data_IF_921871597318
#
_entry.id   IF_921871597318
#
_cell.length_a   1.000
_cell.length_b   1.000
_cell.length_c   1.000
_cell.angle_alpha   90.00
_cell.angle_beta   90.00
_cell.angle_gamma   90.00
#
_symmetry.space_group_name_H-M   'P 1'
#
loop_
_entity.id
_entity.type
_entity.pdbx_description
1 polymer ?
#
# COMPACT_ATOMS: atom_id res chain seq x y z
N UNK A 1 -1.60 -7.48 -16.33
CA UNK A 1 -0.36 -7.66 -15.30
C UNK A 1 -1.63 -7.46 -13.97
N UNK A 2 -1.19 -8.80 -13.37
CA UNK A 2 -1.87 -9.05 -11.94
C UNK A 2 -1.13 -7.71 -11.16
N UNK A 3 -1.97 -6.53 -10.75
CA UNK A 3 -1.53 -5.33 -9.96
C UNK A 3 -1.91 -6.10 -8.35
N UNK A 4 -1.21 -5.77 -7.44
CA UNK A 4 -1.53 -5.90 -5.91
C UNK A 4 -2.40 -4.70 -5.70
N UNK A 5 -3.53 -5.84 -5.22
CA UNK A 5 -4.32 -4.74 -4.53
C UNK A 5 -5.31 -5.30 -3.80
N UNK A 6 -5.07 -4.42 -2.25
CA UNK A 6 -5.38 -5.19 -1.02
C UNK A 6 -6.56 -4.60 -0.45
N UNK A 7 -7.48 -5.23 0.18
CA UNK A 7 -8.46 -4.40 1.32
C UNK A 7 -7.55 -3.57 1.96
N UNK A 8 -7.82 -2.16 2.73
CA UNK A 8 -7.29 -1.59 3.68
C UNK A 8 -8.74 -1.17 4.13
N UNK A 9 -8.12 -0.61 5.65
CA UNK A 9 -9.26 -0.14 7.01
C UNK A 9 -10.10 1.11 5.77
N UNK A 10 -11.60 1.35 6.67
CA UNK A 10 -12.77 1.95 6.16
C UNK A 10 -11.94 3.03 6.34
N UNK A 11 -12.84 4.35 5.43
CA UNK A 11 -12.28 5.50 5.51
C UNK A 11 -13.03 5.85 6.87
N UNK A 12 -12.66 6.76 7.77
CA UNK A 12 -13.06 7.14 9.40
C UNK A 12 -13.95 7.93 9.19
N UNK A 13 -14.39 8.39 8.73
CA UNK A 13 -15.53 9.39 8.88
C UNK A 13 -16.78 8.58 8.22
N UNK A 14 -16.70 8.17 7.18
CA UNK A 14 -18.18 7.29 6.37
C UNK A 14 -18.23 6.03 5.99
N UNK A 15 -17.23 5.26 6.84
CA UNK A 15 -17.11 4.13 6.69
C UNK A 15 -16.63 3.27 5.24
N UNK A 16 -16.72 4.17 4.28
CA UNK A 16 -16.49 3.49 2.89
C UNK A 16 -15.52 2.47 2.51
N UNK A 17 -15.63 1.84 1.71
CA UNK A 17 -14.40 0.56 1.84
C UNK A 17 -13.41 1.22 0.97
N UNK A 18 -12.57 0.92 1.63
CA UNK A 18 -11.01 1.46 0.54
C UNK A 18 -10.34 0.30 -0.14
N UNK A 19 -9.29 0.08 -0.61
CA UNK A 19 -8.40 -0.40 -1.86
C UNK A 19 -7.11 0.27 -1.83
N UNK A 20 -5.93 -0.10 -1.68
CA UNK A 20 -4.97 -0.04 -1.90
C UNK A 20 -4.37 -1.17 -3.09
N UNK A 21 -3.82 -0.35 -4.01
CA UNK A 21 -3.49 -0.89 -5.39
C UNK A 21 -1.75 -0.42 -5.48
N UNK A 22 -1.17 -1.21 -5.50
CA UNK A 22 0.43 -0.97 -5.33
C UNK A 22 0.36 -0.40 -7.14
N UNK A 23 1.30 0.96 -6.33
CA UNK A 23 1.10 1.84 -8.21
C UNK A 23 2.70 1.85 -8.48
N UNK A 24 3.26 1.62 -8.09
CA UNK A 24 5.18 1.83 -7.97
C UNK A 24 5.79 1.35 -7.02
N UNK A 25 6.77 0.32 -7.18
CA UNK A 25 8.19 0.44 -6.52
C UNK A 25 9.91 0.66 -7.33
N UNK A 26 10.57 1.34 -6.65
CA UNK A 26 11.32 1.63 -6.84
C UNK A 26 13.21 1.16 -5.96
N UNK A 27 14.08 0.85 -6.51
CA UNK A 27 14.77 0.63 -5.80
C UNK A 27 16.06 1.59 -6.32
N UNK A 28 16.54 2.44 -5.87
CA UNK A 28 17.63 3.24 -6.16
C UNK A 28 18.82 2.97 -5.98
N UNK A 29 19.81 3.86 -7.10
CA UNK A 29 21.38 3.42 -6.74
C UNK A 29 21.75 3.12 -5.34
N UNK A 30 21.74 3.62 -4.50
CA UNK A 30 21.71 4.13 -3.28
C UNK A 30 21.07 2.92 -2.50
N UNK A 31 20.29 1.76 -3.10
CA UNK A 31 19.26 1.02 -2.36
C UNK A 31 18.41 1.39 -1.50
N UNK A 32 17.78 2.51 -1.95
CA UNK A 32 16.80 3.36 -1.41
C UNK A 32 15.58 2.85 -1.86
N UNK A 33 14.77 2.27 -1.18
CA UNK A 33 13.48 1.84 -1.46
C UNK A 33 12.50 3.07 -1.62
N UNK A 34 11.64 3.13 -2.73
CA UNK A 34 10.40 4.06 -2.55
C UNK A 34 9.06 3.13 -3.43
N UNK A 35 8.55 3.08 -2.25
CA UNK A 35 6.77 2.47 -2.95
C UNK A 35 6.26 3.56 -3.08
N UNK A 36 5.10 3.73 -3.71
CA UNK A 36 3.98 4.27 -3.80
C UNK A 36 2.61 3.18 -3.88
N UNK A 37 1.12 3.61 -2.96
CA UNK A 37 0.38 3.43 -3.25
C UNK A 37 -0.81 4.39 -3.65
N UNK A 38 -1.87 3.72 -4.74
CA UNK A 38 -2.89 4.38 -4.98
C UNK A 38 -3.71 3.84 -3.68
N UNK A 39 -4.53 5.03 -2.82
CA UNK A 39 -5.81 4.79 -2.05
C UNK A 39 -6.89 4.88 -3.22
N UNK A 40 -8.10 4.30 -3.10
CA UNK A 40 -9.40 4.32 -3.89
C UNK A 40 -10.18 3.53 -3.16
N UNK A 41 -11.05 4.70 -2.98
CA UNK A 41 -12.38 4.89 -2.04
C UNK A 41 -13.57 3.93 -2.87
N UNK A 42 -14.18 2.46 -2.41
CA UNK A 42 -14.82 2.22 -3.31
C UNK A 42 -16.20 1.63 -2.64
N UNK A 43 -17.58 1.30 -3.33
CA UNK A 43 -18.53 1.14 -2.51
C UNK A 43 -18.82 -0.56 -2.19
N UNK A 44 -19.93 -0.42 -1.91
CA UNK A 44 -19.92 -2.27 -1.28
C UNK A 44 -19.56 -3.40 -2.07
N UNK A 45 -19.62 -3.05 -3.48
CA UNK A 45 -19.28 -4.19 -4.52
C UNK A 45 -18.48 -4.03 -4.84
N UNK A 46 -17.07 -2.92 -4.38
CA UNK A 46 -15.81 -2.82 -4.70
C UNK A 46 -16.01 -2.07 -5.74
N UNK A 47 -16.65 -1.43 -6.71
CA UNK A 47 -16.35 -0.67 -7.46
C UNK A 47 -15.94 1.15 -6.69
N UNK A 48 -14.96 1.78 -7.78
CA UNK A 48 -14.55 3.00 -7.14
C UNK A 48 -15.50 4.01 -7.16
N UNK A 49 -16.15 4.80 -6.23
CA UNK A 49 -17.27 5.83 -6.00
C UNK A 49 -16.80 6.66 -7.22
N UNK A 50 -15.67 6.94 -7.40
CA UNK A 50 -15.31 8.48 -8.43
C UNK A 50 -16.39 7.85 -10.05
N UNK A 51 -15.88 6.49 -10.70
CA UNK A 51 -16.70 5.81 -11.61
C UNK A 51 -18.61 5.91 -11.39
N UNK A 52 -18.77 5.84 -9.75
CA UNK A 52 -20.25 5.98 -9.94
C UNK A 52 -20.79 7.76 -9.73
N UNK A 53 -19.95 8.31 -9.59
CA UNK A 53 -20.10 9.56 -9.21
C UNK A 53 -20.39 10.01 -10.90
N UNK A 54 -19.47 10.34 -11.36
CA UNK A 54 -19.63 9.97 -12.99
C UNK A 54 -20.89 9.44 -13.78
N UNK A 55 -21.32 8.27 -13.63
CA UNK A 55 -21.92 7.41 -14.35
C UNK A 55 -23.65 7.51 -13.52
N UNK A 56 -23.48 8.82 -12.57
CA UNK A 56 -24.90 8.71 -12.02
C UNK A 56 -25.70 9.93 -12.55
N UNK A 57 -26.46 9.74 -13.52
CA UNK A 57 -27.54 10.96 -14.13
C UNK A 57 -28.45 11.75 -13.61
N UNK A 58 -28.11 10.95 -11.65
CA UNK A 58 -29.44 11.72 -10.83
C UNK A 58 -28.86 12.91 -9.96
N UNK A 59 -26.78 13.03 -10.55
CA UNK A 59 -26.38 14.51 -9.75
C UNK A 59 -26.34 15.57 -10.88
N UNK A 60 -26.50 16.50 -10.41
CA UNK A 60 -25.51 18.08 -11.03
C UNK A 60 -24.47 17.91 -10.91
N UNK A 61 -23.78 18.63 -12.00
CA UNK A 61 -22.70 18.93 -12.41
C UNK A 61 -21.45 19.27 -11.11
N UNK A 62 -22.37 20.09 -10.11
CA UNK A 62 -21.83 20.74 -9.15
C UNK A 62 -21.50 19.51 -8.04
N UNK A 63 -22.33 18.73 -7.91
CA UNK A 63 -22.43 17.75 -7.37
C UNK A 63 -21.46 16.71 -7.56
N UNK A 64 -21.22 16.25 -8.78
CA UNK A 64 -20.52 15.12 -9.90
C UNK A 64 -18.87 15.90 -8.97
N UNK A 65 -19.00 17.33 -9.26
CA UNK A 65 -17.48 18.17 -9.12
C UNK A 65 -17.04 17.96 -7.80
N UNK A 66 -17.94 18.07 -6.62
CA UNK A 66 -17.35 18.14 -4.83
C UNK A 66 -17.69 16.85 -4.90
N UNK A 67 -18.44 15.76 -5.34
CA UNK A 67 -17.63 14.02 -5.38
C UNK A 67 -16.97 13.83 -5.68
N UNK A 68 -16.52 13.73 -6.77
CA UNK A 68 -15.08 13.79 -7.50
C UNK A 68 -13.52 14.40 -6.90
N UNK A 69 -14.00 15.49 -6.21
CA UNK A 69 -13.26 16.26 -5.32
C UNK A 69 -12.25 15.32 -3.97
N UNK A 70 -13.75 14.98 -3.70
CA UNK A 70 -13.61 14.25 -2.07
C UNK A 70 -13.18 12.96 -2.62
N UNK A 71 -13.63 12.30 -3.53
CA UNK A 71 -13.18 10.60 -3.26
C UNK A 71 -12.11 10.78 -4.50
N UNK A 72 -11.24 11.37 -5.05
CA UNK A 72 -10.47 11.34 -5.73
C UNK A 72 -9.29 10.48 -4.88
N UNK A 73 -8.60 9.60 -5.84
CA UNK A 73 -7.81 8.78 -5.57
C UNK A 73 -6.50 9.31 -4.64
N UNK A 74 -5.80 8.53 -3.91
CA UNK A 74 -4.62 9.52 -2.90
C UNK A 74 -3.30 8.78 -3.34
N UNK A 75 -2.75 9.15 -3.85
CA UNK A 75 -1.06 8.67 -3.92
C UNK A 75 -0.25 8.65 -2.39
N UNK A 76 0.03 7.97 -1.69
CA UNK A 76 0.99 7.96 -1.00
C UNK A 76 2.10 7.44 -1.52
N UNK A 77 3.36 8.11 -0.80
CA UNK A 77 4.53 7.42 -1.21
C UNK A 77 5.17 7.38 0.19
N UNK A 78 6.12 6.66 0.21
CA UNK A 78 7.21 5.54 1.22
C UNK A 78 8.51 5.26 0.88
N UNK A 79 9.20 5.87 1.50
CA UNK A 79 10.76 5.64 1.38
C UNK A 79 11.35 5.27 2.50
N UNK A 80 12.35 4.37 2.48
CA UNK A 80 13.53 3.74 3.10
C UNK A 80 14.70 5.19 3.60
N UNK A 81 14.79 6.10 2.76
CA UNK A 81 15.62 6.88 3.33
C UNK A 81 15.18 7.92 4.37
N UNK A 82 16.43 7.99 5.48
CA UNK A 82 16.53 8.93 6.68
C UNK A 82 15.26 8.04 7.64
N UNK A 83 14.89 7.01 7.18
CA UNK A 83 13.99 6.25 8.63
C UNK A 83 14.21 4.81 9.16
N UNK A 84 14.17 4.47 10.70
CA UNK A 84 14.65 3.50 10.90
C UNK A 84 13.55 2.97 11.64
N UNK A 85 13.29 1.43 12.24
CA UNK A 85 12.97 0.21 12.34
C UNK A 85 13.73 0.19 13.59
N UNK A 86 12.70 -0.82 14.41
CA UNK A 86 13.13 -1.49 15.24
C UNK A 86 13.37 -3.41 15.20
N UNK A 87 13.48 -4.07 15.87
CA UNK A 87 14.01 -5.38 15.72
C UNK A 87 12.95 -6.16 15.42
N UNK A 88 11.83 -5.75 15.30
CA UNK A 88 10.57 -6.33 14.54
C UNK A 88 10.14 -5.61 13.25
N UNK A 89 10.83 -5.10 12.73
CA UNK A 89 10.78 -4.37 11.57
C UNK A 89 9.79 -3.14 10.92
N UNK A 90 9.41 -2.80 12.46
CA UNK A 90 8.13 -1.37 12.61
C UNK A 90 9.16 -0.30 12.53
N UNK A 91 8.46 0.91 11.79
CA UNK A 91 9.24 1.74 11.62
C UNK A 91 9.26 2.61 12.95
N UNK A 92 9.97 3.38 13.42
CA UNK A 92 10.07 4.54 14.54
C UNK A 92 10.82 5.54 14.94
N UNK A 93 10.09 6.51 15.46
CA UNK A 93 11.29 7.92 14.93
C UNK A 93 12.60 8.03 15.35
N UNK A 94 13.20 7.40 16.34
CA UNK A 94 14.49 6.95 16.74
C UNK A 94 14.56 6.07 17.04
N UNK A 95 16.06 5.47 16.25
CA UNK A 95 15.90 3.68 15.80
C UNK A 95 17.73 3.44 15.93
N UNK A 96 18.29 2.04 15.97
CA UNK A 96 19.79 1.79 15.40
C UNK A 96 19.63 1.46 14.07
N UNK A 97 18.57 0.95 13.61
CA UNK A 97 18.45 0.21 12.40
C UNK A 97 17.81 1.18 11.52
N UNK A 98 19.12 1.41 10.17
CA UNK A 98 18.28 2.02 9.26
C UNK A 98 17.14 1.11 8.40
N UNK A 99 15.87 1.09 8.46
CA UNK A 99 15.11 0.53 7.60
C UNK A 99 15.31 0.12 6.23
N UNK A 100 16.12 0.88 5.57
CA UNK A 100 17.02 0.35 4.15
C UNK A 100 17.89 -0.82 4.46
N UNK A 101 18.89 -1.26 5.58
CA UNK A 101 19.52 -2.40 5.96
C UNK A 101 18.25 -3.38 6.26
N UNK A 102 18.14 -2.93 7.34
CA UNK A 102 16.54 -3.96 7.75
C UNK A 102 15.96 -4.70 6.36
N UNK A 103 15.50 -4.43 5.45
CA UNK A 103 14.69 -4.78 3.94
C UNK A 103 16.30 -5.86 3.33
N UNK A 104 17.16 -5.22 3.34
CA UNK A 104 18.23 -6.08 2.69
C UNK A 104 18.89 -7.27 3.51
N UNK A 105 18.45 -6.95 4.90
CA UNK A 105 18.71 -8.26 5.87
C UNK A 105 17.69 -9.47 5.81
N UNK A 106 16.63 -9.28 5.32
CA UNK A 106 15.10 -9.90 4.71
C UNK A 106 15.82 -11.37 3.81
N UNK A 107 15.70 -12.59 5.06
CA UNK A 107 16.75 -13.81 3.99
C UNK A 107 15.16 -14.68 3.73
N UNK A 108 15.43 -15.33 2.46
CA UNK A 108 14.47 -16.36 2.37
C UNK A 108 13.44 -17.02 3.61
N UNK A 109 14.68 -17.43 4.35
CA UNK A 109 14.17 -18.53 5.68
C UNK A 109 13.21 -17.33 6.83
N UNK A 110 13.39 -15.80 6.39
CA UNK A 110 12.78 -14.89 7.20
C UNK A 110 11.22 -14.98 6.91
N UNK A 111 11.23 -14.74 5.46
CA UNK A 111 9.87 -14.98 4.49
C UNK A 111 9.30 -16.11 5.24
N UNK A 112 10.09 -17.51 5.14
CA UNK A 112 9.18 -18.81 5.26
C UNK A 112 8.75 -18.63 6.85
N UNK A 113 9.15 -17.68 7.64
CA UNK A 113 8.93 -17.68 9.39
C UNK A 113 7.29 -16.82 9.13
N UNK A 114 7.54 -15.61 8.07
CA UNK A 114 6.57 -14.87 8.19
C UNK A 114 5.14 -15.20 7.41
N UNK A 115 5.56 -17.06 7.07
CA UNK A 115 4.25 -17.57 6.14
C UNK A 115 3.94 -17.76 5.08
N UNK A 116 5.19 -17.10 3.99
CA UNK A 116 5.26 -17.38 2.39
C UNK A 116 5.83 -18.99 2.24
N UNK A 117 5.51 -20.10 1.92
CA UNK A 117 5.52 -21.42 0.86
C UNK A 117 6.90 -20.53 0.25
N UNK A 118 7.87 -20.64 0.26
CA UNK A 118 9.00 -20.62 -0.53
C UNK A 118 9.74 -21.70 -0.80
N UNK A 119 9.73 -22.03 -2.23
CA UNK A 119 10.32 -23.26 -2.76
C UNK A 119 11.12 -22.81 -3.85
N UNK A 120 11.42 -24.08 -4.61
CA UNK A 120 12.52 -23.69 -5.96
C UNK A 120 11.33 -23.67 -7.12
N UNK A 121 10.29 -23.42 -6.70
CA UNK A 121 9.27 -23.00 -7.97
C UNK A 121 8.58 -21.21 -7.23
N UNK A 122 8.88 -21.08 -6.20
CA UNK A 122 9.13 -19.70 -5.69
C UNK A 122 9.44 -18.74 -6.86
N UNK A 123 8.43 -17.93 -7.67
CA UNK A 123 9.43 -16.49 -8.40
C UNK A 123 10.03 -15.50 -7.39
N UNK A 124 10.62 -14.75 -8.18
CA UNK A 124 10.90 -13.33 -7.41
C UNK A 124 9.96 -12.22 -7.24
N UNK A 125 9.15 -12.34 -8.45
CA UNK A 125 8.07 -11.64 -8.64
C UNK A 125 6.91 -11.82 -7.18
N UNK A 126 6.60 -13.21 -7.28
CA UNK A 126 5.99 -13.71 -6.02
C UNK A 126 6.30 -13.19 -4.19
N UNK A 127 7.73 -13.10 -4.28
CA UNK A 127 8.61 -12.49 -3.01
C UNK A 127 7.97 -11.27 -2.88
N UNK A 128 8.29 -10.71 -3.95
CA UNK A 128 9.09 -9.07 -3.82
C UNK A 128 7.01 -8.71 -3.68
N UNK A 129 5.75 -9.24 -4.24
CA UNK A 129 4.57 -8.84 -4.17
C UNK A 129 3.95 -8.96 -2.77
N UNK A 130 4.62 -10.40 -2.03
CA UNK A 130 3.88 -10.63 -0.54
C UNK A 130 4.61 -9.54 0.30
N UNK A 131 6.20 -8.69 0.04
CA UNK A 131 6.81 -8.41 0.45
C UNK A 131 5.78 -6.91 0.47
N UNK A 132 5.39 -6.45 -0.74
CA UNK A 132 4.60 -5.28 -0.67
C UNK A 132 3.55 -5.21 -0.40
N UNK A 133 2.62 -6.31 -0.34
CA UNK A 133 1.54 -6.42 0.19
C UNK A 133 2.03 -6.35 1.87
N UNK A 134 2.59 -7.11 2.51
CA UNK A 134 3.19 -6.98 4.00
C UNK A 134 3.08 -5.58 4.25
N UNK A 135 3.46 -4.93 3.52
CA UNK A 135 4.18 -3.02 4.01
C UNK A 135 2.77 -2.29 3.60
N UNK A 136 2.23 -2.82 2.39
CA UNK A 136 0.76 -1.67 2.70
C UNK A 136 0.20 -2.36 3.73
N UNK A 137 -0.18 -3.28 4.47
CA UNK A 137 -0.82 -3.65 5.66
C UNK A 137 -0.17 -3.05 6.70
N UNK A 138 1.44 -2.67 7.03
CA UNK A 138 1.94 -2.29 8.19
C UNK A 138 1.80 -0.94 8.11
N UNK A 139 1.42 -0.02 7.14
CA UNK A 139 1.03 0.81 6.93
C UNK A 139 -0.37 1.51 7.07
N UNK A 140 -1.27 0.79 6.46
CA UNK A 140 -2.36 0.65 6.84
C UNK A 140 -3.13 0.86 8.35
N UNK A 141 -2.16 0.21 8.82
CA UNK A 141 -2.43 -0.89 10.34
C UNK A 141 -1.77 0.40 11.17
N UNK A 142 -0.93 1.41 10.46
CA UNK A 142 -0.92 2.84 11.49
C UNK A 142 -1.29 3.92 11.24
N UNK A 143 -2.24 3.59 10.24
CA UNK A 143 -3.18 4.77 9.71
C UNK A 143 -2.47 5.83 8.67
N UNK A 144 -1.18 4.99 8.15
CA UNK A 144 -0.06 5.46 7.22
C UNK A 144 -1.18 5.74 5.80
N UNK A 145 -2.15 5.17 5.27
CA UNK A 145 -2.79 5.28 4.20
C UNK A 145 -3.98 5.88 4.41
#
# INVERSE_FOLDING_TARGET
>A
MNTITTPISDERVTSFKRIAKHENFVVGPDLNMIQQVRVITVDATGQPLTERILADDSLTDEQKQAGLQRYADQIVTRQTAGSFVNAAGQVVPEGTIAQRDYFQAITLGDLKKKGLTVNDKTSFASLLYALLTSEILTIDARSGL
#
